data_IF_918258009591
#
_entry.id   IF_918258009591
#
_cell.length_a   1.000
_cell.length_b   1.000
_cell.length_c   1.000
_cell.angle_alpha   90.00
_cell.angle_beta   90.00
_cell.angle_gamma   90.00
#
_symmetry.space_group_name_H-M   'P 1'
#
loop_
_entity.id
_entity.type
_entity.pdbx_description
1 polymer ?
#
# COMPACT_ATOMS: atom_id res chain seq x y z
N UNK A 1 3.28 1.34 -8.99
CA UNK A 1 4.38 1.72 -8.69
C UNK A 1 4.74 1.55 -7.13
N UNK A 2 6.44 0.65 -7.19
CA UNK A 2 6.53 -0.20 -5.88
C UNK A 2 6.64 0.73 -5.06
N UNK A 3 6.34 1.10 -3.58
CA UNK A 3 6.41 1.55 -2.53
C UNK A 3 8.22 1.54 -2.07
N UNK A 4 8.37 2.17 -1.53
CA UNK A 4 10.23 2.21 -0.94
C UNK A 4 10.37 0.88 0.08
N UNK A 5 11.09 -0.08 -0.15
CA UNK A 5 11.37 -0.81 0.45
C UNK A 5 12.96 -1.04 0.70
N UNK A 6 13.37 -1.51 1.77
CA UNK A 6 15.09 -1.60 2.40
C UNK A 6 15.12 -3.31 2.26
N UNK A 7 16.15 -3.72 1.98
CA UNK A 7 16.66 -4.79 2.50
C UNK A 7 17.98 -5.18 3.43
N UNK A 8 17.20 -5.68 4.41
CA UNK A 8 17.71 -5.48 5.93
C UNK A 8 19.25 -6.54 5.58
N UNK A 9 20.10 -5.90 6.26
CA UNK A 9 21.60 -6.30 6.23
C UNK A 9 21.83 -7.13 7.84
N UNK A 10 22.79 -7.56 7.68
CA UNK A 10 23.32 -8.08 9.63
C UNK A 10 23.41 -6.91 10.26
N UNK A 11 23.32 -6.20 11.41
CA UNK A 11 24.02 -5.48 12.39
C UNK A 11 22.89 -3.80 11.71
N UNK A 12 21.74 -3.79 10.60
CA UNK A 12 21.23 -2.84 10.45
C UNK A 12 20.67 -2.92 11.55
N UNK A 13 20.30 -1.36 12.17
CA UNK A 13 19.33 -0.61 12.74
C UNK A 13 17.84 -0.21 12.17
N UNK A 14 16.91 -0.38 13.07
CA UNK A 14 15.59 0.15 12.59
C UNK A 14 15.86 1.56 12.33
N UNK A 15 16.62 2.67 13.15
CA UNK A 15 16.71 3.77 12.34
C UNK A 15 17.68 3.77 11.48
N UNK A 16 18.47 3.13 10.99
CA UNK A 16 19.21 3.42 9.53
C UNK A 16 17.88 2.53 8.14
N UNK A 17 17.47 1.65 8.80
CA UNK A 17 16.20 1.30 7.90
C UNK A 17 15.03 2.48 7.28
N UNK A 18 14.93 3.35 8.98
CA UNK A 18 13.86 4.44 8.47
C UNK A 18 14.35 5.50 8.09
N UNK A 19 16.05 5.58 7.68
CA UNK A 19 16.03 6.58 6.93
C UNK A 19 16.63 6.44 5.91
N UNK A 20 16.65 5.20 4.99
CA UNK A 20 16.22 4.95 4.16
C UNK A 20 14.82 4.60 3.40
N UNK A 21 14.04 4.32 4.04
CA UNK A 21 12.20 4.86 3.40
C UNK A 21 11.92 5.46 4.00
N UNK A 22 12.60 7.07 4.33
CA UNK A 22 11.98 8.56 4.43
C UNK A 22 12.67 8.44 3.03
N UNK A 23 14.23 8.40 2.17
CA UNK A 23 14.75 8.96 1.11
C UNK A 23 14.06 8.70 0.41
N UNK A 24 13.18 7.34 0.44
CA UNK A 24 12.54 6.89 -0.70
C UNK A 24 11.31 7.53 -0.86
N UNK A 25 10.48 7.47 0.14
CA UNK A 25 8.92 8.44 0.15
C UNK A 25 9.44 9.62 -0.30
N UNK A 26 10.20 10.03 0.28
CA UNK A 26 10.90 11.93 -0.23
C UNK A 26 10.67 12.35 -2.06
N UNK A 27 10.88 10.96 -2.71
CA UNK A 27 10.71 10.60 -4.28
C UNK A 27 9.65 10.48 -4.92
N UNK A 28 8.77 9.79 -3.77
CA UNK A 28 7.30 9.25 -4.38
C UNK A 28 6.56 10.14 -4.75
N UNK A 29 5.62 10.69 -5.82
CA UNK A 29 4.74 11.05 -6.37
C UNK A 29 3.84 12.47 -5.23
N UNK A 30 3.67 11.19 -4.85
CA UNK A 30 2.52 11.52 -3.27
C UNK A 30 3.18 12.20 -1.87
N UNK A 31 4.61 12.38 -2.06
CA UNK A 31 5.09 13.37 -0.73
C UNK A 31 4.77 14.42 -0.81
N UNK A 32 4.70 15.23 -2.26
CA UNK A 32 4.57 16.76 -2.20
C UNK A 32 3.13 16.73 -1.67
N UNK A 33 2.39 15.98 -1.48
CA UNK A 33 0.90 16.40 -0.52
C UNK A 33 0.32 15.79 0.89
N UNK A 34 1.02 14.80 0.92
CA UNK A 34 1.55 14.24 2.31
C UNK A 34 2.97 14.35 3.02
N UNK A 35 3.63 14.97 3.32
CA UNK A 35 5.25 14.88 3.90
C UNK A 35 5.13 14.36 5.27
N UNK A 36 4.54 13.24 5.34
CA UNK A 36 4.45 12.71 6.94
C UNK A 36 4.35 11.58 6.91
N UNK A 37 6.17 11.20 6.89
CA UNK A 37 5.98 9.40 6.80
C UNK A 37 5.15 8.72 8.11
N UNK A 38 4.53 9.00 9.06
CA UNK A 38 3.61 8.38 10.00
C UNK A 38 2.09 8.12 9.42
N UNK A 39 1.94 8.66 7.98
CA UNK A 39 0.48 8.82 7.68
C UNK A 39 0.41 7.49 6.56
N UNK A 40 1.79 7.29 6.57
CA UNK A 40 1.68 5.92 5.33
C UNK A 40 1.42 4.42 6.25
N UNK A 41 1.72 4.68 7.66
CA UNK A 41 1.77 3.21 8.61
C UNK A 41 0.45 2.92 9.67
N UNK A 42 -0.22 1.85 9.86
CA UNK A 42 -0.81 2.10 10.84
C UNK A 42 0.17 1.68 12.17
N UNK A 43 -0.74 2.26 12.78
CA UNK A 43 -0.09 2.24 14.59
C UNK A 43 -0.66 0.78 15.08
N UNK A 44 -1.60 0.06 14.56
CA UNK A 44 -1.55 -1.45 14.68
C UNK A 44 -0.85 -2.44 13.68
N UNK A 45 0.06 -2.01 12.77
CA UNK A 45 0.69 -2.45 12.16
C UNK A 45 2.28 -2.93 12.71
N UNK A 46 2.49 -3.97 13.57
CA UNK A 46 3.66 -4.41 14.29
C UNK A 46 4.52 -4.73 13.26
N UNK A 47 4.18 -5.60 12.09
CA UNK A 47 5.63 -6.03 11.02
C UNK A 47 6.69 -5.36 11.19
N UNK A 48 6.89 -4.03 11.16
CA UNK A 48 7.59 -2.87 11.31
C UNK A 48 8.87 -3.20 12.06
N UNK A 49 8.26 -4.05 13.23
CA UNK A 49 9.23 -3.81 14.91
C UNK A 49 10.25 -5.43 14.04
N UNK A 50 10.12 -5.80 13.30
CA UNK A 50 11.45 -6.71 13.43
C UNK A 50 11.81 -6.72 11.82
N UNK A 51 13.00 -6.15 12.40
CA UNK A 51 13.84 -6.61 11.14
C UNK A 51 14.13 -7.67 10.87
N UNK A 52 14.58 -8.51 9.41
CA UNK A 52 14.77 -10.15 9.68
C UNK A 52 16.03 -9.91 8.15
N UNK A 53 17.18 -10.06 8.64
CA UNK A 53 18.56 -10.23 7.91
C UNK A 53 18.09 -10.84 6.84
N UNK A 54 18.44 -10.86 5.51
CA UNK A 54 18.42 -11.48 4.36
C UNK A 54 16.57 -10.81 3.64
N UNK A 55 16.02 -10.20 4.51
CA UNK A 55 14.43 -9.79 4.25
C UNK A 55 14.37 -8.58 3.66
N UNK A 56 13.26 -7.95 2.28
CA UNK A 56 12.86 -6.89 2.52
C UNK A 56 12.39 -6.25 3.77
N UNK A 57 12.10 -4.73 3.82
CA UNK A 57 11.32 -4.81 5.56
C UNK A 57 10.64 -3.03 4.26
N UNK A 58 9.47 -2.79 4.87
CA UNK A 58 8.79 -1.63 4.16
C UNK A 58 7.96 -1.14 5.68
N UNK A 59 7.91 0.32 5.38
CA UNK A 59 6.85 1.12 6.33
C UNK A 59 5.71 1.25 6.16
N UNK A 60 4.89 0.94 5.22
CA UNK A 60 3.64 1.29 4.42
C UNK A 60 2.84 0.13 4.95
N UNK A 61 1.64 0.38 5.59
CA UNK A 61 0.65 -0.45 5.53
C UNK A 61 -0.27 -0.62 4.50
N UNK A 62 -0.27 0.64 4.04
CA UNK A 62 -1.45 1.05 2.97
C UNK A 62 -1.16 0.88 1.41
N UNK A 63 -1.48 -0.04 0.27
CA UNK A 63 -1.42 0.24 -0.37
C UNK A 63 -2.51 0.45 -1.58
N UNK A 64 -1.94 0.81 -2.37
CA UNK A 64 -2.44 1.34 -3.66
C UNK A 64 -3.37 0.15 -4.56
N UNK A 65 -5.06 0.63 -5.25
CA UNK A 65 -5.49 -0.10 -5.60
C UNK A 65 -4.85 -0.48 -7.23
N UNK A 66 -4.49 -1.55 -7.45
CA UNK A 66 -3.88 -1.82 -9.04
C UNK A 66 -4.38 -1.08 -10.25
N UNK A 67 -5.73 -1.06 -9.99
CA UNK A 67 -6.09 -0.22 -11.19
C UNK A 67 -6.12 1.54 -11.17
N UNK A 68 -5.48 2.00 -10.24
CA UNK A 68 -5.41 3.63 -10.15
C UNK A 68 -3.99 4.33 -10.71
N UNK A 69 -3.85 5.10 -11.31
CA UNK A 69 -2.64 5.95 -11.63
C UNK A 69 -2.39 5.18 -12.85
N UNK A 70 -2.81 4.42 -14.07
CA UNK A 70 -2.58 3.79 -15.01
C UNK A 70 -1.66 2.18 -15.09
N UNK A 71 -1.49 1.91 -13.53
CA UNK A 71 -1.04 1.08 -13.40
C UNK A 71 -1.81 -0.14 -13.06
N UNK A 72 -1.95 -1.47 -13.64
CA UNK A 72 -2.06 -2.78 -13.38
C UNK A 72 -1.29 -4.04 -13.06
N UNK A 73 -1.57 -4.91 -12.43
CA UNK A 73 -0.22 -6.24 -12.26
C UNK A 73 -0.88 -7.09 -13.47
N UNK A 74 -2.04 -7.01 -13.89
CA UNK A 74 -2.02 -8.23 -14.87
C UNK A 74 -2.01 -8.21 -16.37
N UNK A 75 -1.92 -6.34 -16.87
CA UNK A 75 -1.57 -6.10 -18.09
C UNK A 75 -2.83 -6.06 -18.79
N UNK A 76 -4.08 -6.45 -18.27
CA UNK A 76 -5.38 -6.56 -18.97
C UNK A 76 -5.53 -5.00 -19.57
N UNK A 77 -5.64 -4.53 -20.75
CA UNK A 77 -5.30 -2.67 -21.57
C UNK A 77 -7.27 -2.75 -20.86
N UNK A 78 -7.60 -1.37 -20.68
CA UNK A 78 -8.33 -0.53 -20.12
C UNK A 78 -9.39 -0.92 -19.15
N UNK A 79 -8.30 -1.95 -18.09
CA UNK A 79 -8.78 -1.78 -16.57
C UNK A 79 -7.93 -0.84 -15.74
N UNK A 80 -7.74 0.23 -16.27
CA UNK A 80 -7.04 1.14 -15.20
C UNK A 80 -7.57 2.50 -15.20
N UNK A 81 -7.63 3.28 -14.35
CA UNK A 81 -7.84 4.72 -14.40
C UNK A 81 -6.48 5.46 -14.58
N UNK A 82 -6.60 6.95 -15.22
CA UNK A 82 -5.30 7.75 -15.39
C UNK A 82 -6.09 9.06 -14.78
N UNK A 83 -7.25 9.20 -15.44
CA UNK A 83 -7.72 10.90 -14.24
C UNK A 83 -9.21 10.31 -13.32
N UNK A 84 -9.27 11.00 -12.45
CA UNK A 84 -10.38 10.89 -11.39
C UNK A 84 -11.49 11.72 -12.21
N UNK A 85 -11.69 11.88 -13.41
CA UNK A 85 -12.99 12.31 -14.23
C UNK A 85 -13.61 10.77 -15.19
N UNK A 86 -12.13 10.06 -15.02
CA UNK A 86 -12.74 8.66 -15.43
C UNK A 86 -13.34 7.61 -14.75
N UNK A 87 -13.34 8.01 -13.66
CA UNK A 87 -14.17 7.10 -12.73
C UNK A 87 -15.18 7.58 -12.27
N UNK A 88 -16.61 6.85 -13.27
CA UNK A 88 -17.82 6.70 -13.17
C UNK A 88 -18.58 6.69 -11.84
N UNK A 89 -18.33 6.00 -10.82
CA UNK A 89 -18.54 5.76 -9.26
C UNK A 89 -17.34 6.19 -8.13
N UNK A 90 -16.98 7.43 -7.71
CA UNK A 90 -15.96 7.69 -7.25
C UNK A 90 -16.44 7.04 -5.42
N UNK A 91 -17.81 6.94 -5.41
CA UNK A 91 -17.92 6.75 -3.96
C UNK A 91 -17.67 4.79 -3.78
N UNK A 92 -17.49 4.44 -4.78
CA UNK A 92 -17.19 2.24 -4.83
C UNK A 92 -16.21 2.53 -5.51
N UNK A 93 -15.18 3.26 -5.92
CA UNK A 93 -13.80 3.29 -6.76
C UNK A 93 -12.75 3.28 -5.70
N UNK A 94 -12.51 1.93 -5.13
CA UNK A 94 -10.99 1.94 -3.66
C UNK A 94 -9.84 2.27 -4.69
N UNK A 95 -9.04 3.72 -4.18
CA UNK A 95 -8.15 3.86 -4.21
C UNK A 95 -6.86 3.13 -3.03
N UNK A 96 -6.64 3.48 -1.82
CA UNK A 96 -6.08 2.75 -0.74
C UNK A 96 -6.93 1.92 -0.18
N UNK A 97 -6.01 0.62 0.53
CA UNK A 97 -6.24 -0.51 1.29
C UNK A 97 -5.47 -0.92 2.56
N UNK A 98 -5.45 -1.00 3.58
CA UNK A 98 -4.37 -2.20 4.32
C UNK A 98 -4.10 -3.49 3.81
N UNK A 99 -2.71 -3.60 3.14
CA UNK A 99 -2.14 -5.02 2.76
C UNK A 99 -1.78 -5.27 3.85
N UNK A 100 -2.23 -6.95 3.82
CA UNK A 100 -1.15 -8.23 4.64
C UNK A 100 -0.33 -8.67 3.72
N UNK A 101 0.78 -8.14 3.11
CA UNK A 101 1.64 -9.11 2.31
C UNK A 101 2.47 -10.36 3.27
N UNK A 102 2.42 -11.39 2.83
CA UNK A 102 3.06 -12.71 3.23
C UNK A 102 4.70 -12.64 3.38
N UNK A 103 4.75 -11.65 2.53
CA UNK A 103 6.57 -11.37 2.65
C UNK A 103 6.89 -10.41 3.83
N UNK A 104 6.03 -10.26 4.88
CA UNK A 104 6.11 -9.40 5.88
C UNK A 104 6.28 -7.80 5.70
N UNK A 105 6.12 -7.18 4.29
CA UNK A 105 6.16 -6.08 4.32
C UNK A 105 5.31 -5.68 2.66
N UNK A 106 4.74 -4.63 2.76
CA UNK A 106 4.14 -4.31 1.31
C UNK A 106 5.11 -3.42 0.46
N UNK A 107 4.57 -3.78 -0.94
CA UNK A 107 5.36 -2.90 -2.27
C UNK A 107 4.79 -1.63 -2.74
N UNK A 108 3.47 -1.36 -1.90
CA UNK A 108 2.43 -0.20 -2.68
C UNK A 108 1.43 -0.24 -3.59
N UNK A 109 1.14 -1.69 -4.01
CA UNK A 109 -0.05 -1.52 -5.00
C UNK A 109 -0.33 -3.22 -4.06
N UNK A 110 -2.38 -2.98 -4.03
CA UNK A 110 -3.11 -4.10 -4.14
C UNK A 110 -3.52 -4.91 -4.80
N UNK A 111 -3.54 -6.00 -5.73
CA UNK A 111 -3.73 -6.69 -6.83
C UNK A 111 -5.06 -7.50 -6.57
N UNK A 112 -5.56 -7.19 -7.94
CA UNK A 112 -7.18 -7.60 -7.89
C UNK A 112 -6.96 -7.72 -9.44
N UNK A 113 -7.42 -9.43 -9.70
CA UNK A 113 -7.47 -9.91 -11.02
C UNK A 113 -8.87 -9.79 -11.43
N UNK A 114 -8.74 -9.18 -12.51
CA UNK A 114 -10.32 -8.31 -12.87
C UNK A 114 -11.11 -9.78 -14.24
N UNK A 115 -9.57 -10.65 -14.77
CA UNK A 115 -10.26 -11.35 -15.44
C UNK A 115 -11.01 -12.93 -14.73
N UNK A 116 -10.08 -12.96 -13.65
CA UNK A 116 -10.65 -14.33 -12.66
C UNK A 116 -11.79 -13.97 -11.79
N UNK A 117 -11.72 -12.56 -11.48
CA UNK A 117 -12.90 -12.00 -10.04
C UNK A 117 -11.95 -12.30 -8.87
N UNK A 118 -10.73 -12.51 -8.72
CA UNK A 118 -10.12 -13.12 -7.37
C UNK A 118 -9.22 -11.73 -6.97
N UNK A 119 -8.65 -11.61 -5.53
CA UNK A 119 -7.90 -11.10 -4.94
C UNK A 119 -6.97 -12.27 -4.86
N UNK A 120 -5.49 -11.08 -5.51
CA UNK A 120 -4.45 -11.41 -5.39
C UNK A 120 -3.81 -11.63 -4.43
N UNK A 121 -4.25 -10.25 -3.46
CA UNK A 121 -3.15 -9.25 -2.30
C UNK A 121 -4.70 -9.80 -1.10
N UNK A 122 -4.00 -9.71 -0.07
CA UNK A 122 -5.00 -9.98 1.55
C UNK A 122 -5.08 -8.72 1.93
N UNK A 123 -6.52 -8.22 2.30
CA UNK A 123 -6.46 -7.55 3.18
C UNK A 123 -6.14 -7.67 4.69
N UNK A 124 -4.96 -6.51 4.99
CA UNK A 124 -4.78 -6.29 6.05
C UNK A 124 -5.87 -6.29 7.57
N UNK A 125 -5.85 -7.00 8.67
CA UNK A 125 -6.81 -6.40 10.30
C UNK A 125 -5.82 -6.13 10.55
N UNK A 126 -5.49 -4.78 11.05
CA UNK A 126 -4.80 -4.37 12.11
C UNK A 126 -5.65 -3.69 13.25
N UNK A 127 -7.15 -3.56 13.01
CA UNK A 127 -7.42 -2.91 14.27
C UNK A 127 -8.93 -4.23 14.46
N UNK A 128 -8.77 -4.97 15.07
CA UNK A 128 -9.25 -5.92 15.68
C UNK A 128 -9.76 -6.95 14.73
N UNK A 129 -10.72 -6.80 13.79
CA UNK A 129 -11.86 -7.78 12.60
C UNK A 129 -11.92 -6.64 11.88
N UNK A 130 -11.57 -5.46 11.38
CA UNK A 130 -11.50 -4.61 10.63
C UNK A 130 -10.50 -4.17 9.23
N UNK A 131 -10.81 -3.74 8.49
CA UNK A 131 -10.11 -3.32 7.53
C UNK A 131 -10.64 -2.18 7.07
N UNK A 132 -9.48 -1.21 6.89
CA UNK A 132 -10.06 0.54 6.21
C UNK A 132 -9.75 0.56 4.99
N UNK A 133 -10.50 1.23 4.06
CA UNK A 133 -10.92 1.87 2.49
C UNK A 133 -11.11 2.80 2.16
N UNK A 134 -10.07 3.89 1.58
CA UNK A 134 -9.76 4.98 1.40
C UNK A 134 -10.83 4.91 -0.59
N UNK A 135 -11.67 5.67 -0.96
CA UNK A 135 -12.50 5.76 -2.06
C UNK A 135 -11.80 7.14 -2.86
N UNK A 136 -11.77 7.38 -4.26
CA UNK A 136 -11.97 7.81 -5.39
C UNK A 136 -12.62 9.80 -4.73
N UNK A 137 -13.37 9.73 -4.32
CA UNK A 137 -14.27 10.63 -3.69
C UNK A 137 -13.47 11.64 -2.72
N UNK A 138 -12.41 10.62 -1.46
CA UNK A 138 -12.06 11.00 -0.55
C UNK A 138 -12.84 10.74 0.86
N UNK A 139 -13.75 9.63 0.94
CA UNK A 139 -14.16 9.42 1.60
C UNK A 139 -13.32 8.04 2.32
N UNK A 140 -13.52 7.50 3.44
CA UNK A 140 -12.79 6.54 4.16
C UNK A 140 -14.03 5.33 4.98
N UNK A 141 -13.96 4.17 4.80
CA UNK A 141 -14.87 3.33 5.08
C UNK A 141 -14.28 2.07 5.87
N UNK A 142 -14.72 1.35 6.58
CA UNK A 142 -13.67 0.11 7.15
C UNK A 142 -15.09 -1.24 7.26
N UNK A 143 -14.38 -1.95 6.25
CA UNK A 143 -15.53 -3.59 6.34
C UNK A 143 -14.86 -4.54 7.52
N UNK A 144 -15.14 -5.54 8.47
CA UNK A 144 -15.47 -6.22 8.82
C UNK A 144 -15.51 -7.81 8.00
N UNK A 145 -14.49 -8.53 8.35
CA UNK A 145 -14.01 -9.67 7.76
C UNK A 145 -14.37 -10.73 9.03
#
# INVERSE_FOLDING_TARGET
MEGPRVDITVGMSEANAMELIKAGMQTAPLWSYCPALGANHCPGDLRTKQLRPGYGWAYDSYSKADTMNGAQWDNTPGHYYVKTTEVRRPTDALVFTEEWDHRGYNVGTWAFNIGTMTFQDTFAIFHGNVTTFAFVDGHVGCGKQ
#
